data_IF_791796358545
#
_entry.id   IF_791796358545
#
_cell.length_a   1.000
_cell.length_b   1.000
_cell.length_c   1.000
_cell.angle_alpha   90.00
_cell.angle_beta   90.00
_cell.angle_gamma   90.00
#
_symmetry.space_group_name_H-M   'P 1'
#
loop_
_entity.id
_entity.type
_entity.pdbx_description
1 polymer ?
#
# COMPACT_ATOMS: atom_id res chain seq x y z
N UNK A 1 2.69 6.45 21.08
CA UNK A 1 2.07 5.06 20.86
C UNK A 1 2.82 4.21 19.08
N UNK A 2 3.58 3.33 19.77
CA UNK A 2 4.06 3.03 18.54
C UNK A 2 3.38 2.01 17.59
N UNK A 3 2.66 2.69 17.35
CA UNK A 3 1.16 1.79 16.23
C UNK A 3 1.81 2.27 14.97
N UNK A 4 2.11 1.38 13.88
CA UNK A 4 1.72 1.58 12.50
C UNK A 4 1.04 2.82 11.96
N UNK A 5 1.49 3.86 11.60
CA UNK A 5 0.87 4.83 11.05
C UNK A 5 0.29 4.80 9.37
N UNK A 6 -0.28 3.49 8.86
CA UNK A 6 -1.17 3.11 7.69
C UNK A 6 -1.68 4.78 7.67
N UNK A 7 -1.17 4.27 6.10
CA UNK A 7 -2.42 5.68 5.21
C UNK A 7 -2.42 5.08 4.19
N UNK A 8 -3.48 4.53 4.08
CA UNK A 8 -4.14 3.82 3.01
C UNK A 8 -4.47 4.65 1.65
N UNK A 9 -3.63 5.06 0.63
CA UNK A 9 -3.78 5.46 -0.14
C UNK A 9 -4.49 4.27 -1.67
N UNK A 10 -5.74 4.06 -1.15
CA UNK A 10 -6.27 3.37 -1.46
C UNK A 10 -7.87 4.34 -2.51
N UNK A 11 -7.45 3.87 -4.07
CA UNK A 11 -8.64 4.63 -5.19
C UNK A 11 -9.38 3.37 -4.84
N UNK A 12 -9.20 2.64 -4.24
CA UNK A 12 -9.81 0.90 -4.58
C UNK A 12 -10.43 0.14 -2.82
N UNK A 13 -11.23 -0.23 -3.16
CA UNK A 13 -11.79 -1.00 -2.13
C UNK A 13 -11.43 -2.29 -1.31
N UNK A 14 -10.80 -2.73 -0.66
CA UNK A 14 -10.66 -4.04 -0.34
C UNK A 14 -11.38 -4.99 0.75
N UNK A 15 -11.90 -5.96 0.75
CA UNK A 15 -12.39 -7.06 1.33
C UNK A 15 -12.38 -7.27 2.83
N UNK A 16 -10.52 -7.42 3.16
CA UNK A 16 -10.03 -7.73 3.89
C UNK A 16 -9.85 -6.37 4.77
N UNK A 17 -10.02 -5.24 4.85
CA UNK A 17 -9.63 -3.97 5.13
C UNK A 17 -10.85 -3.54 5.79
N UNK A 18 -11.16 -4.58 6.75
CA UNK A 18 -12.54 -4.42 7.63
C UNK A 18 -12.77 -2.36 8.37
N UNK A 19 -14.14 -2.89 8.73
CA UNK A 19 -14.24 -0.93 10.08
C UNK A 19 -13.43 -1.11 11.13
N UNK A 20 -12.42 -2.30 11.37
CA UNK A 20 -11.63 -1.96 12.82
C UNK A 20 -10.79 -1.42 12.19
N UNK A 21 -9.52 -2.12 11.33
CA UNK A 21 -8.78 -1.80 9.96
C UNK A 21 -8.66 -0.42 9.82
N UNK A 22 -10.06 -0.09 9.26
CA UNK A 22 -10.37 1.14 8.50
C UNK A 22 -10.24 2.51 9.63
N UNK A 23 -10.93 2.34 10.92
CA UNK A 23 -11.33 3.00 11.77
C UNK A 23 -9.27 3.64 12.57
N UNK A 24 -8.68 2.35 12.79
CA UNK A 24 -7.47 2.44 12.92
C UNK A 24 -6.37 3.10 12.12
N UNK A 25 -6.38 3.09 10.66
CA UNK A 25 -5.72 3.28 9.92
C UNK A 25 -5.57 4.15 8.75
N UNK A 26 -7.22 4.79 8.51
CA UNK A 26 -7.49 5.82 7.62
C UNK A 26 -7.94 6.80 8.58
N UNK A 27 -7.96 8.13 7.88
CA UNK A 27 -8.11 9.27 8.75
C UNK A 27 -8.27 10.02 7.68
N UNK A 28 -9.30 10.98 7.92
CA UNK A 28 -9.91 12.13 6.94
C UNK A 28 -10.42 11.66 5.52
N UNK A 29 -9.09 12.43 4.61
CA UNK A 29 -9.22 12.14 3.22
C UNK A 29 -9.62 10.70 2.88
N UNK A 30 -8.50 10.07 3.37
CA UNK A 30 -8.31 8.30 3.03
C UNK A 30 -9.69 7.54 3.31
N UNK A 31 -10.02 7.69 4.36
CA UNK A 31 -11.20 7.32 5.14
C UNK A 31 -12.15 7.49 4.10
N UNK A 32 -12.26 9.02 3.38
CA UNK A 32 -13.42 9.28 2.76
C UNK A 32 -13.46 8.56 1.34
N UNK A 33 -12.21 8.61 0.93
CA UNK A 33 -11.37 7.99 -0.51
C UNK A 33 -12.19 6.27 -0.45
N UNK A 34 -11.71 5.91 0.50
CA UNK A 34 -11.75 4.12 0.33
C UNK A 34 -13.43 3.63 0.66
N UNK A 35 -14.12 4.61 1.17
CA UNK A 35 -15.76 4.64 1.52
C UNK A 35 -16.23 4.73 -0.43
N UNK A 36 -15.75 6.11 -0.34
CA UNK A 36 -16.00 6.24 -1.85
C UNK A 36 -15.74 4.44 -3.14
N UNK A 37 -14.94 4.27 -2.76
CA UNK A 37 -14.17 3.19 -3.57
C UNK A 37 -14.59 2.22 -2.95
N UNK A 38 -15.38 2.14 -1.97
CA UNK A 38 -16.36 0.64 -1.35
C UNK A 38 -17.92 0.80 -2.04
N UNK A 39 -18.01 1.51 -2.76
CA UNK A 39 -19.50 1.80 -3.29
C UNK A 39 -18.87 2.73 -4.80
N UNK A 40 -18.31 2.07 -5.73
CA UNK A 40 -18.41 2.24 -6.96
C UNK A 40 -19.58 2.39 -7.85
N UNK A 41 -19.48 4.22 -7.98
CA UNK A 41 -20.83 4.05 -9.20
C UNK A 41 -20.52 2.62 -10.10
N UNK A 42 -21.52 2.50 -10.63
CA UNK A 42 -22.50 0.98 -11.58
C UNK A 42 -21.50 1.16 -12.89
N UNK A 43 -21.01 1.94 -13.55
CA UNK A 43 -19.56 1.46 -14.65
C UNK A 43 -18.58 1.09 -14.17
N UNK A 44 -18.81 -0.32 -13.68
CA UNK A 44 -17.26 -1.01 -13.72
C UNK A 44 -16.24 -0.95 -14.70
N UNK A 45 -15.24 -0.36 -14.78
CA UNK A 45 -14.47 -0.26 -15.42
C UNK A 45 -13.59 -1.56 -15.72
N UNK A 46 -14.18 -1.87 -17.09
CA UNK A 46 -14.00 -3.43 -17.32
C UNK A 46 -11.86 -3.15 -17.64
N UNK A 47 -11.53 -3.41 -16.30
CA UNK A 47 -9.83 -3.46 -16.75
C UNK A 47 -9.81 -5.16 -16.94
N UNK A 48 -9.13 -5.09 -18.38
CA UNK A 48 -8.72 -6.47 -18.92
C UNK A 48 -8.07 -6.67 -17.84
N UNK A 49 -7.49 -8.03 -17.45
CA UNK A 49 -6.99 -8.38 -15.99
C UNK A 49 -5.61 -8.40 -16.40
N UNK A 50 -4.87 -7.11 -15.81
CA UNK A 50 -3.22 -7.10 -16.38
C UNK A 50 -3.15 -8.03 -14.79
N UNK A 51 -1.96 -9.00 -15.19
CA UNK A 51 -1.12 -9.84 -13.75
C UNK A 51 -0.24 -9.15 -13.07
N UNK A 52 -0.09 -7.88 -12.37
CA UNK A 52 1.26 -7.75 -11.97
C UNK A 52 2.27 -8.96 -11.51
N UNK A 53 3.31 -8.80 -12.13
CA UNK A 53 4.54 -9.62 -11.95
C UNK A 53 5.68 -9.57 -11.10
N UNK A 54 6.23 -10.32 -10.08
CA UNK A 54 7.19 -10.10 -9.75
C UNK A 54 8.28 -9.50 -9.74
N UNK A 55 9.02 -8.76 -11.16
CA UNK A 55 9.60 -8.32 -11.52
C UNK A 55 9.19 -6.76 -11.77
N UNK A 56 8.00 -6.73 -12.26
CA UNK A 56 7.10 -5.52 -11.82
C UNK A 56 6.92 -4.58 -10.26
N UNK A 57 6.82 -5.75 -9.21
CA UNK A 57 7.23 -5.18 -7.63
C UNK A 57 8.28 -5.21 -7.50
N UNK A 58 9.62 -5.83 -8.21
CA UNK A 58 10.51 -5.00 -7.54
C UNK A 58 11.10 -4.08 -7.88
N UNK A 59 10.84 -3.77 -9.75
CA UNK A 59 10.67 -3.07 -9.85
C UNK A 59 10.58 -1.77 -9.44
N UNK A 60 8.95 -1.66 -9.19
CA UNK A 60 8.26 -0.99 -7.87
C UNK A 60 9.23 -0.14 -6.58
N UNK A 61 9.75 -1.15 -5.82
CA UNK A 61 10.70 -1.05 -4.78
C UNK A 61 11.60 -0.57 -5.21
N UNK A 62 12.35 -0.56 -6.02
CA UNK A 62 13.76 0.31 -6.70
C UNK A 62 13.39 1.21 -6.44
N UNK A 63 12.51 2.33 -7.38
CA UNK A 63 11.83 3.26 -7.67
C UNK A 63 11.47 4.17 -6.56
N UNK A 64 10.12 3.30 -5.57
CA UNK A 64 10.01 3.72 -4.16
C UNK A 64 11.90 3.91 -3.21
N UNK A 65 12.78 2.97 -2.86
CA UNK A 65 13.99 3.17 -2.57
C UNK A 65 14.58 4.17 -2.90
N UNK A 66 14.62 5.07 -4.23
CA UNK A 66 15.23 6.16 -4.32
C UNK A 66 14.89 6.88 -4.29
N UNK A 67 13.82 7.23 -3.75
CA UNK A 67 12.87 8.49 -2.91
C UNK A 67 14.10 8.68 -1.64
N UNK A 68 14.29 9.55 -1.68
CA UNK A 68 14.81 10.62 -0.34
C UNK A 68 14.30 10.71 1.42
N UNK A 69 13.12 10.50 1.14
CA UNK A 69 11.99 10.28 2.24
C UNK A 69 11.46 8.85 2.44
N UNK A 70 12.23 7.88 1.44
CA UNK A 70 11.88 6.39 1.95
C UNK A 70 13.43 5.52 2.35
N UNK A 71 13.63 5.46 3.80
CA UNK A 71 14.59 4.28 4.20
C UNK A 71 14.61 3.24 3.24
N UNK A 72 13.29 1.89 3.74
CA UNK A 72 13.15 1.09 2.90
C UNK A 72 11.63 0.91 2.28
N UNK A 73 11.06 0.18 1.34
CA UNK A 73 9.88 -0.07 0.67
C UNK A 73 9.67 -1.54 0.24
N UNK A 74 8.99 -2.39 0.86
CA UNK A 74 8.25 -3.28 0.28
C UNK A 74 7.28 -3.83 -0.42
N UNK A 75 6.95 -4.23 -1.51
CA UNK A 75 5.39 -4.53 -1.93
C UNK A 75 5.40 -6.09 -2.19
N UNK A 76 4.40 -6.31 -1.87
CA UNK A 76 3.91 -8.03 -1.87
C UNK A 76 2.06 -7.38 -2.81
N UNK A 77 1.88 -8.67 -3.82
CA UNK A 77 0.29 -8.64 -4.13
C UNK A 77 -0.41 -9.79 -3.73
N UNK A 78 -1.66 -9.24 -3.19
CA UNK A 78 -2.22 -10.23 -2.46
C UNK A 78 -3.35 -10.54 -3.74
N UNK A 79 -3.88 -11.88 -3.71
CA UNK A 79 -5.19 -12.27 -4.32
C UNK A 79 -6.13 -12.63 -3.64
N UNK A 80 -7.74 -11.99 -3.44
CA UNK A 80 -8.72 -12.40 -2.94
C UNK A 80 -8.98 -14.07 -3.88
N UNK A 81 -9.90 -14.89 -3.03
CA UNK A 81 -11.04 -16.14 -3.66
C UNK A 81 -11.45 -15.80 -4.94
N UNK A 82 -11.60 -14.55 -5.29
CA UNK A 82 -12.33 -14.58 -6.65
C UNK A 82 -10.53 -14.20 -7.85
N UNK A 83 -9.47 -14.12 -7.23
CA UNK A 83 -8.47 -13.83 -7.95
C UNK A 83 -8.07 -12.47 -8.62
N UNK A 84 -8.86 -11.79 -7.56
CA UNK A 84 -8.76 -9.93 -8.05
C UNK A 84 -7.32 -9.22 -7.32
N UNK A 85 -6.14 -8.99 -7.95
CA UNK A 85 -5.08 -8.69 -7.13
C UNK A 85 -5.22 -7.42 -6.65
N UNK A 86 -4.56 -7.03 -5.01
CA UNK A 86 -3.91 -6.06 -4.47
C UNK A 86 -2.92 -5.86 -3.92
N UNK A 87 -2.27 -5.02 -4.77
CA UNK A 87 -0.95 -4.55 -4.48
C UNK A 87 -0.68 -3.18 -3.34
N UNK A 88 -0.29 -4.32 -1.94
CA UNK A 88 0.36 -3.63 -1.03
C UNK A 88 1.75 -3.17 -0.73
N UNK A 89 2.01 -2.31 -0.36
CA UNK A 89 3.01 -1.13 -0.23
C UNK A 89 3.32 -0.82 1.08
N UNK A 90 4.43 -1.77 1.62
CA UNK A 90 4.82 -1.37 3.09
C UNK A 90 5.90 -0.32 2.67
N UNK A 91 6.49 0.76 3.62
CA UNK A 91 7.30 1.90 3.46
C UNK A 91 7.53 2.09 4.79
N UNK A 92 9.26 2.24 5.36
CA UNK A 92 9.46 2.75 6.17
C UNK A 92 10.17 4.42 5.90
N UNK A 93 9.69 5.64 6.62
CA UNK A 93 10.08 6.57 6.01
C UNK A 93 11.73 6.83 6.67
N UNK A 94 12.62 7.59 6.27
CA UNK A 94 13.73 8.14 6.50
C UNK A 94 13.68 9.01 7.53
N UNK A 95 14.54 8.99 8.48
CA UNK A 95 14.19 9.07 10.10
C UNK A 95 13.90 10.84 10.19
N UNK A 96 14.81 11.70 9.17
CA UNK A 96 13.94 13.33 9.12
C UNK A 96 12.95 13.45 8.57
N UNK A 97 11.89 12.30 8.14
CA UNK A 97 10.99 12.55 7.40
C UNK A 97 9.71 12.82 8.72
N UNK A 98 9.14 13.59 9.17
CA UNK A 98 8.45 14.01 10.38
C UNK A 98 6.55 14.28 9.87
N UNK A 99 6.22 13.63 8.58
CA UNK A 99 5.12 13.20 8.10
C UNK A 99 5.47 12.08 6.91
N UNK A 100 4.80 11.18 7.67
CA UNK A 100 4.54 9.54 6.41
C UNK A 100 3.25 9.71 5.48
N UNK A 101 2.33 10.90 6.12
CA UNK A 101 0.87 10.66 5.37
C UNK A 101 1.45 11.52 3.66
N UNK A 102 2.40 12.37 3.70
CA UNK A 102 2.93 13.04 2.28
C UNK A 102 3.96 12.17 1.53
N UNK A 103 4.66 11.26 2.40
CA UNK A 103 5.03 10.40 1.75
C UNK A 103 4.22 9.47 1.16
N UNK A 104 3.40 8.85 2.17
CA UNK A 104 2.51 7.70 0.96
C UNK A 104 1.41 8.08 -0.03
N UNK A 105 1.26 9.73 -0.28
CA UNK A 105 0.81 10.39 -1.35
C UNK A 105 2.16 10.29 -2.78
N UNK A 106 2.83 10.42 -2.52
CA UNK A 106 4.41 10.46 -3.28
C UNK A 106 4.11 9.04 -3.46
N UNK A 107 4.12 7.77 -2.90
CA UNK A 107 4.13 6.90 -3.09
C UNK A 107 2.39 6.03 -4.27
N UNK A 108 1.84 7.06 -3.73
CA UNK A 108 0.45 6.56 -4.43
C UNK A 108 0.41 7.12 -5.70
N UNK A 109 1.10 8.21 -6.10
CA UNK A 109 0.70 8.32 -7.42
C UNK A 109 1.70 7.61 -8.20
N UNK A 110 2.73 6.93 -8.01
CA UNK A 110 3.72 5.83 -8.32
C UNK A 110 2.73 4.73 -8.58
N UNK A 111 2.11 4.31 -7.80
CA UNK A 111 1.43 3.20 -7.98
C UNK A 111 0.09 2.56 -8.23
N UNK A 112 -0.51 4.36 -8.82
CA UNK A 112 -1.67 3.99 -9.52
C UNK A 112 -1.44 3.90 -11.25
N UNK A 113 0.29 3.58 -11.63
CA UNK A 113 0.50 2.87 -12.66
C UNK A 113 0.17 1.44 -12.67
N UNK A 114 -0.06 0.73 -11.83
CA UNK A 114 -0.14 -0.80 -11.99
C UNK A 114 -1.55 -0.99 -12.00
N UNK A 115 -2.63 -0.06 -12.35
CA UNK A 115 -3.95 -0.76 -12.93
C UNK A 115 -4.81 -1.84 -11.95
N UNK A 116 -4.15 -1.78 -10.73
CA UNK A 116 -5.09 -2.84 -9.89
C UNK A 116 -5.17 -1.71 -8.57
N UNK A 117 -6.18 -2.43 -7.81
CA UNK A 117 -6.08 -1.68 -6.80
C UNK A 117 -4.83 -1.94 -5.59
N UNK A 118 -4.64 -1.03 -5.23
CA UNK A 118 -3.39 -0.41 -4.15
C UNK A 118 -3.69 -0.42 -2.70
N UNK A 119 -2.47 -0.36 -1.89
CA UNK A 119 -2.79 0.01 -0.41
C UNK A 119 -0.96 0.52 -0.16
N UNK A 120 -0.85 1.83 0.38
CA UNK A 120 0.61 2.40 0.57
C UNK A 120 0.36 2.16 2.46
N UNK A 121 1.29 1.42 2.58
CA UNK A 121 1.25 1.33 4.49
C UNK A 121 2.74 2.04 5.17
N UNK A 122 2.63 3.53 5.70
CA UNK A 122 3.65 3.41 6.52
C UNK A 122 4.27 2.97 7.86
N UNK A 123 5.07 2.16 7.64
CA UNK A 123 5.31 1.02 8.97
C UNK A 123 6.64 1.61 10.11
N UNK A 124 6.77 1.87 11.49
CA UNK A 124 7.83 1.96 11.88
C UNK A 124 9.06 1.47 12.35
N UNK A 125 8.77 0.07 12.17
CA UNK A 125 9.97 -0.65 11.64
C UNK A 125 9.08 -2.45 10.67
N UNK A 126 10.29 -3.19 10.70
CA UNK A 126 9.91 -4.38 9.66
C UNK A 126 9.83 -5.03 10.53
N UNK A 127 9.30 -6.69 10.15
CA UNK A 127 9.89 -7.72 10.48
C UNK A 127 10.80 -8.00 9.66
N UNK A 128 11.89 -8.89 11.00
CA UNK A 128 13.51 -9.05 10.16
C UNK A 128 13.68 -10.56 10.67
N UNK A 129 14.30 -11.21 9.60
CA UNK A 129 14.77 -12.40 9.58
C UNK A 129 16.05 -12.91 10.51
N UNK A 130 16.49 -14.07 10.54
CA UNK A 130 17.98 -13.67 11.44
C UNK A 130 18.91 -13.23 10.66
N UNK A 131 18.98 -12.99 9.01
CA UNK A 131 19.70 -12.59 8.48
C UNK A 131 19.59 -11.12 8.74
N UNK A 132 18.55 -10.44 8.93
CA UNK A 132 18.39 -8.81 9.12
C UNK A 132 17.93 -8.06 7.66
N UNK A 133 17.59 -9.13 6.65
CA UNK A 133 16.79 -8.96 6.00
C UNK A 133 15.29 -9.04 6.45
N UNK A 134 14.44 -8.20 5.57
CA UNK A 134 12.95 -8.15 5.86
C UNK A 134 12.51 -9.27 5.58
N UNK A 135 12.06 -9.89 6.57
CA UNK A 135 10.95 -11.18 6.78
C UNK A 135 9.56 -10.57 6.20
N UNK A 136 9.34 -11.04 4.66
CA UNK A 136 8.00 -10.67 4.22
C UNK A 136 6.75 -11.71 4.48
N UNK A 137 7.35 -13.22 5.07
CA UNK A 137 6.52 -13.75 5.23
C UNK A 137 5.48 -13.38 6.50
N UNK A 138 6.19 -12.46 6.92
CA UNK A 138 5.64 -11.73 8.39
C UNK A 138 5.06 -10.31 8.30
N UNK A 139 4.55 -9.46 7.67
CA UNK A 139 4.46 -8.32 6.93
C UNK A 139 3.24 -8.61 6.86
#
# INVERSE_FOLDING_TARGET
>A
GDQPRVVLIADLWHPDFDEELCAQHLHGRHLRRYRDAANPPTSHRVYEPHRVDPVEVRFLENVLKELPSIREAVATVHLDDEGHQTLVVYIQCAPAVHDPSGVCDICGEKVRNYGIAALVLAVPDWPRTASGEVDRERL
#
